data_IF_847338247975
#
_entry.id   IF_847338247975
#
_cell.length_a   1.000
_cell.length_b   1.000
_cell.length_c   1.000
_cell.angle_alpha   90.00
_cell.angle_beta   90.00
_cell.angle_gamma   90.00
#
_symmetry.space_group_name_H-M   'P 1'
#
loop_
_entity.id
_entity.type
_entity.pdbx_description
1 polymer ?
#
# COMPACT_ATOMS: atom_id res chain seq x y z
N UNK A 1 10.88 -26.65 -9.19
CA UNK A 1 9.58 -25.68 -9.25
C UNK A 1 9.60 -24.97 -10.51
N UNK A 2 8.23 -25.37 -10.95
CA UNK A 2 7.83 -25.25 -12.51
C UNK A 2 7.15 -23.88 -12.67
N UNK A 3 6.53 -23.23 -11.65
CA UNK A 3 6.02 -21.98 -11.49
C UNK A 3 6.33 -21.42 -9.90
N UNK A 4 5.73 -19.81 -9.83
CA UNK A 4 5.76 -19.33 -8.30
C UNK A 4 4.20 -18.43 -8.36
N UNK A 5 3.69 -18.39 -7.57
CA UNK A 5 2.81 -17.37 -7.44
C UNK A 5 3.61 -15.62 -7.08
N UNK A 6 2.91 -14.92 -7.44
CA UNK A 6 3.48 -13.86 -6.87
C UNK A 6 1.95 -12.34 -6.91
N UNK A 7 2.77 -11.34 -5.45
CA UNK A 7 1.71 -10.21 -5.81
C UNK A 7 2.41 -9.31 -5.05
N UNK A 8 2.29 -7.84 -6.06
CA UNK A 8 2.60 -6.54 -6.00
C UNK A 8 2.47 -6.27 -4.79
N UNK A 9 4.01 -5.01 -4.19
CA UNK A 9 3.55 -4.41 -3.45
C UNK A 9 2.39 -2.92 -3.82
N UNK A 10 2.62 -2.13 -2.84
CA UNK A 10 1.49 -0.63 -3.22
C UNK A 10 1.77 0.70 -2.62
N UNK A 11 1.55 1.57 -2.95
CA UNK A 11 1.61 2.80 -2.60
C UNK A 11 0.04 3.17 -2.26
N UNK A 12 -0.06 3.80 -1.00
CA UNK A 12 -1.40 4.39 -0.84
C UNK A 12 -1.64 6.18 -1.14
N UNK A 13 -2.01 6.55 -2.34
CA UNK A 13 -2.08 7.98 -3.12
C UNK A 13 -3.38 8.62 -2.29
N UNK A 14 -4.23 7.86 -1.88
CA UNK A 14 -5.00 9.23 -0.84
C UNK A 14 -6.07 8.02 0.15
N UNK A 15 -6.36 8.60 1.06
CA UNK A 15 -7.68 7.64 2.04
C UNK A 15 -6.77 7.62 3.13
N UNK A 16 -5.86 8.33 3.32
CA UNK A 16 -5.22 7.59 4.83
C UNK A 16 -5.96 7.83 6.01
N UNK A 17 -5.85 6.87 7.17
CA UNK A 17 -6.69 7.52 8.48
C UNK A 17 -8.27 6.76 7.75
N UNK A 18 -8.91 7.79 7.15
CA UNK A 18 -10.27 7.99 6.64
C UNK A 18 -10.50 6.27 6.48
N UNK A 19 -9.96 5.93 5.72
CA UNK A 19 -10.26 4.42 5.26
C UNK A 19 -10.55 3.75 6.22
N UNK A 20 -10.36 3.95 7.28
CA UNK A 20 -10.46 2.99 8.50
C UNK A 20 -12.17 3.30 8.61
N UNK A 21 -12.77 4.04 8.76
CA UNK A 21 -13.89 4.71 8.82
C UNK A 21 -14.63 4.84 7.35
N UNK A 22 -14.19 3.52 6.64
CA UNK A 22 -15.09 3.36 5.07
C UNK A 22 -15.12 4.62 4.53
N UNK A 23 -14.11 5.84 4.18
CA UNK A 23 -14.34 6.51 2.99
C UNK A 23 -13.17 5.93 2.25
N UNK A 24 -13.36 6.34 0.91
CA UNK A 24 -12.28 5.67 -0.04
C UNK A 24 -11.24 5.69 -0.04
N UNK A 25 -10.10 4.73 -0.08
CA UNK A 25 -8.35 5.14 -0.64
C UNK A 25 -8.61 4.65 -2.28
N UNK A 26 -7.52 5.81 -2.68
CA UNK A 26 -6.70 5.56 -3.61
C UNK A 26 -5.44 4.49 -3.61
N UNK A 27 -5.43 3.81 -4.38
CA UNK A 27 -4.29 2.95 -4.14
C UNK A 27 -3.28 2.23 -5.32
N UNK A 28 -2.22 2.41 -5.43
CA UNK A 28 -1.57 1.72 -6.64
C UNK A 28 -0.98 0.87 -6.38
N UNK A 29 -0.72 -0.54 -7.25
CA UNK A 29 0.25 -1.69 -6.99
C UNK A 29 1.40 -0.91 -7.76
N UNK A 30 2.55 -1.50 -7.11
CA UNK A 30 3.89 -1.21 -7.76
C UNK A 30 4.66 -2.67 -8.07
N UNK A 31 5.57 -2.31 -8.94
CA UNK A 31 6.50 -3.74 -9.60
C UNK A 31 6.89 -4.24 -9.10
N UNK A 32 7.43 -4.08 -7.50
CA UNK A 32 7.90 -4.92 -6.38
C UNK A 32 6.98 -5.54 -5.86
N UNK A 33 7.50 -7.12 -6.37
CA UNK A 33 6.64 -7.95 -5.73
C UNK A 33 7.32 -9.03 -4.59
N UNK A 34 5.94 -9.48 -3.97
CA UNK A 34 6.64 -10.64 -3.37
C UNK A 34 6.37 -12.32 -4.01
N UNK A 35 7.19 -13.13 -4.08
CA UNK A 35 7.45 -14.20 -4.78
C UNK A 35 6.90 -15.71 -3.40
N UNK A 36 6.17 -16.36 -3.59
CA UNK A 36 5.90 -17.94 -3.63
C UNK A 36 6.02 -18.77 -4.08
N UNK A 37 6.38 -19.82 -3.82
CA UNK A 37 6.57 -21.42 -4.18
C UNK A 37 6.41 -22.41 -3.11
N UNK A 38 6.43 -23.71 -3.26
CA UNK A 38 6.29 -24.73 -2.75
C UNK A 38 7.76 -25.28 -2.55
N UNK A 39 7.92 -25.19 -1.41
CA UNK A 39 9.59 -26.31 -1.09
C UNK A 39 9.44 -27.79 0.14
N UNK A 40 10.06 -28.35 0.02
CA UNK A 40 10.06 -29.68 1.04
C UNK A 40 10.52 -28.88 2.31
N UNK A 41 10.91 -28.43 2.69
CA UNK A 41 11.66 -27.61 3.96
C UNK A 41 11.52 -25.95 4.31
N UNK A 42 10.04 -25.36 4.10
CA UNK A 42 9.67 -24.23 4.52
C UNK A 42 10.27 -23.66 5.86
N UNK A 43 10.33 -22.02 5.69
CA UNK A 43 11.11 -21.29 6.94
C UNK A 43 9.61 -21.08 8.11
N UNK A 44 10.31 -21.31 8.84
CA UNK A 44 8.68 -20.98 10.26
C UNK A 44 8.30 -19.57 9.38
N UNK A 45 6.68 -19.90 9.53
CA UNK A 45 5.46 -19.25 9.16
C UNK A 45 5.77 -18.09 10.23
N UNK A 46 5.80 -16.36 8.96
CA UNK A 46 5.35 -15.44 9.98
C UNK A 46 3.52 -15.53 10.39
N UNK A 47 3.28 -14.46 11.36
CA UNK A 47 2.20 -14.30 11.92
C UNK A 47 1.25 -14.82 10.98
N UNK A 48 1.41 -13.73 9.87
CA UNK A 48 0.27 -13.54 8.55
C UNK A 48 0.34 -14.60 8.01
N UNK A 49 0.92 -15.52 7.68
CA UNK A 49 1.14 -16.93 7.12
C UNK A 49 0.59 -18.12 8.29
N UNK A 50 1.10 -17.71 9.05
CA UNK A 50 0.01 -18.51 10.02
C UNK A 50 -1.59 -18.57 10.38
N UNK A 51 -1.85 -16.82 10.11
CA UNK A 51 -3.36 -16.72 10.28
C UNK A 51 -3.95 -16.97 8.50
N UNK A 52 -3.03 -16.94 7.53
CA UNK A 52 -3.59 -17.31 6.34
C UNK A 52 -3.61 -19.01 6.32
N UNK A 53 -2.86 -19.93 6.71
CA UNK A 53 -3.11 -21.19 6.99
C UNK A 53 -4.35 -21.90 7.95
N UNK A 54 -4.76 -20.94 9.01
CA UNK A 54 -5.97 -21.19 9.50
C UNK A 54 -7.06 -21.07 9.13
N UNK A 55 -7.30 -19.91 8.17
CA UNK A 55 -8.06 -19.41 7.44
C UNK A 55 -8.69 -20.30 6.25
N UNK A 56 -7.10 -20.59 5.71
CA UNK A 56 -7.21 -21.97 4.15
C UNK A 56 -7.69 -23.05 4.85
N UNK A 57 -7.22 -23.22 5.81
CA UNK A 57 -7.61 -25.10 6.84
C UNK A 57 -9.25 -24.67 6.51
N UNK A 58 -10.33 -23.70 7.40
CA UNK A 58 -11.19 -23.58 7.54
C UNK A 58 -12.30 -23.27 6.47
N UNK A 59 -11.77 -22.56 5.69
CA UNK A 59 -12.76 -22.16 4.16
C UNK A 59 -12.71 -23.24 3.38
N UNK A 60 -11.29 -23.36 2.68
CA UNK A 60 -11.02 -24.30 1.60
C UNK A 60 -11.11 -25.65 2.13
N UNK A 61 -10.05 -25.89 2.97
CA UNK A 61 -10.28 -27.63 3.79
C UNK A 61 -8.31 -27.92 3.63
N UNK A 62 -8.38 -29.22 4.05
CA UNK A 62 -7.07 -29.81 4.64
C UNK A 62 -5.73 -29.61 3.70
N UNK A 63 -6.24 -29.77 2.03
CA UNK A 63 -5.42 -30.20 1.27
C UNK A 63 -4.81 -28.69 0.70
N UNK A 64 -5.43 -27.90 0.80
CA UNK A 64 -5.18 -26.46 0.22
C UNK A 64 -4.20 -25.86 1.72
N UNK A 65 -4.43 -25.44 3.18
CA UNK A 65 -3.63 -26.21 4.01
C UNK A 65 -2.50 -27.01 3.72
N UNK A 66 -2.09 -28.16 3.65
CA UNK A 66 -1.17 -28.98 3.69
C UNK A 66 -0.03 -27.99 2.48
N UNK A 67 -0.55 -27.16 1.06
CA UNK A 67 0.02 -27.05 0.45
C UNK A 67 0.67 -25.73 0.94
N UNK A 68 -0.04 -24.97 1.46
CA UNK A 68 0.02 -23.80 2.35
C UNK A 68 1.34 -23.69 2.97
N UNK A 69 0.98 -24.62 4.25
CA UNK A 69 2.05 -25.15 4.91
C UNK A 69 3.60 -25.49 4.27
N UNK A 70 3.40 -25.75 2.92
CA UNK A 70 4.90 -25.73 2.35
C UNK A 70 5.43 -24.66 1.76
N UNK A 71 4.72 -23.51 1.76
CA UNK A 71 4.85 -22.27 0.71
C UNK A 71 6.09 -21.51 1.60
N UNK A 72 7.10 -21.63 0.43
CA UNK A 72 8.16 -20.23 0.81
C UNK A 72 7.73 -18.43 0.71
N UNK A 73 8.19 -17.82 1.18
CA UNK A 73 7.75 -16.61 0.36
C UNK A 73 9.33 -15.13 0.38
N UNK A 74 9.62 -15.09 -0.79
CA UNK A 74 10.27 -14.29 -1.03
C UNK A 74 9.80 -12.87 -1.08
N UNK A 75 9.90 -11.70 -0.30
CA UNK A 75 9.50 -10.33 -0.35
C UNK A 75 10.57 -9.23 -0.40
N UNK A 76 12.07 -9.81 -0.67
CA UNK A 76 13.35 -8.96 -0.58
C UNK A 76 13.20 -7.88 -1.13
N UNK A 77 12.73 -7.94 -2.48
CA UNK A 77 11.91 -6.98 -3.55
C UNK A 77 11.08 -5.84 -2.65
N UNK A 78 10.47 -5.91 -1.68
CA UNK A 78 10.00 -4.92 -1.05
C UNK A 78 11.02 -4.29 -0.32
N UNK A 79 11.75 -4.36 0.11
CA UNK A 79 12.84 -3.89 1.11
C UNK A 79 14.24 -2.87 -0.01
N UNK A 80 14.60 -3.04 0.85
CA UNK A 80 15.93 -2.31 0.75
C UNK A 80 16.86 -2.18 2.01
N UNK A 81 18.50 -2.74 1.81
CA UNK A 81 19.21 -3.29 2.52
C UNK A 81 18.54 -3.62 3.83
N UNK A 82 18.06 -4.66 3.83
CA UNK A 82 17.39 -5.13 4.76
C UNK A 82 16.04 -4.22 5.73
N UNK A 83 15.99 -3.13 5.09
CA UNK A 83 14.58 -2.07 5.47
C UNK A 83 13.67 -2.10 5.22
N UNK A 84 12.47 -2.55 5.92
CA UNK A 84 10.69 -2.22 4.71
C UNK A 84 11.05 -0.58 4.17
N UNK A 85 10.78 -0.57 3.39
CA UNK A 85 10.18 0.14 2.41
C UNK A 85 8.44 0.86 2.52
N UNK A 86 7.45 -0.30 3.20
CA UNK A 86 5.99 0.28 3.51
C UNK A 86 5.59 0.05 2.57
N UNK A 87 5.99 -0.60 1.23
CA UNK A 87 5.29 -1.14 0.24
C UNK A 87 3.84 -2.49 0.39
N UNK A 88 3.90 -2.54 1.73
CA UNK A 88 2.47 -3.41 1.92
C UNK A 88 3.24 -5.14 1.96
N UNK A 89 4.74 -5.22 2.41
CA UNK A 89 5.54 -6.62 2.14
C UNK A 89 4.15 -7.60 2.75
N UNK A 90 3.35 -7.22 3.66
CA UNK A 90 2.33 -8.85 4.44
C UNK A 90 1.59 -8.86 3.66
N UNK A 91 0.88 -8.34 3.05
CA UNK A 91 -0.21 -8.52 2.39
C UNK A 91 0.43 -8.62 1.37
N UNK A 92 1.38 -8.37 0.49
CA UNK A 92 2.09 -8.84 -0.80
C UNK A 92 2.30 -10.52 -0.37
N UNK A 93 3.11 -10.60 0.70
CA UNK A 93 3.87 -12.17 0.95
C UNK A 93 2.10 -13.20 1.23
N UNK A 94 1.10 -12.71 2.16
CA UNK A 94 0.05 -13.17 2.03
C UNK A 94 -0.83 -13.86 1.01
N UNK A 95 -0.72 -11.90 -0.01
CA UNK A 95 -1.72 -12.62 -1.07
C UNK A 95 -0.95 -13.83 -2.08
N UNK A 96 0.29 -14.04 -2.29
CA UNK A 96 1.43 -14.49 -2.84
C UNK A 96 1.94 -15.89 -2.42
N UNK A 97 1.07 -16.15 -0.79
CA UNK A 97 1.31 -17.53 -0.42
C UNK A 97 -0.33 -18.33 -1.05
N UNK A 98 -1.07 -17.51 -0.55
CA UNK A 98 -2.78 -18.28 -0.41
C UNK A 98 -2.52 -18.49 -1.91
N UNK A 99 -2.05 -17.96 -2.97
CA UNK A 99 -2.54 -18.12 -4.22
C UNK A 99 -1.50 -19.38 -5.02
N UNK A 100 0.13 -19.20 -4.19
CA UNK A 100 0.28 -20.62 -4.27
C UNK A 100 0.25 -21.78 -4.25
N UNK A 101 -0.53 -21.77 -2.57
CA UNK A 101 -1.20 -22.97 -1.95
C UNK A 101 -2.73 -23.45 -3.15
N UNK A 102 -3.47 -22.10 -3.29
CA UNK A 102 -4.71 -22.36 -3.93
C UNK A 102 -3.94 -23.13 -5.90
N UNK A 103 -2.95 -22.52 -6.47
CA UNK A 103 -2.43 -23.33 -7.58
C UNK A 103 -2.59 -24.55 -7.88
N UNK A 104 -1.34 -24.59 -6.36
CA UNK A 104 -0.82 -25.96 -6.09
C UNK A 104 -2.30 -27.40 -5.85
N UNK A 105 -3.25 -26.83 -6.04
CA UNK A 105 -4.64 -27.68 -6.06
C UNK A 105 -5.70 -27.36 -6.90
N UNK A 106 -5.41 -26.88 -7.66
CA UNK A 106 -6.36 -26.41 -8.83
C UNK A 106 -7.35 -25.54 -8.46
N UNK A 107 -7.01 -24.73 -7.62
CA UNK A 107 -8.09 -23.89 -7.16
C UNK A 107 -8.21 -22.04 -7.08
N UNK A 108 -7.04 -21.86 -8.10
CA UNK A 108 -6.17 -21.09 -8.25
C UNK A 108 -7.52 -19.27 -8.78
N UNK A 109 -8.29 -18.59 -8.06
CA UNK A 109 -9.06 -17.75 -8.79
C UNK A 109 -8.37 -16.16 -7.64
N UNK A 110 -8.46 -14.79 -8.53
CA UNK A 110 -7.91 -13.95 -8.08
C UNK A 110 -8.60 -13.58 -6.96
N UNK A 111 -9.92 -13.48 -6.97
CA UNK A 111 -10.91 -12.99 -6.04
C UNK A 111 -11.27 -13.93 -4.64
N UNK A 112 -11.09 -15.41 -5.12
CA UNK A 112 -10.77 -16.36 -4.00
C UNK A 112 -9.71 -15.92 -3.00
N UNK A 113 -8.45 -16.29 -3.78
CA UNK A 113 -7.24 -15.54 -2.72
C UNK A 113 -7.39 -13.92 -2.18
N UNK A 114 -8.00 -13.23 -2.80
CA UNK A 114 -8.32 -11.79 -2.04
C UNK A 114 -9.23 -12.19 -0.95
N UNK A 115 -10.54 -12.71 -1.38
CA UNK A 115 -11.07 -13.15 0.27
C UNK A 115 -10.63 -13.63 1.17
N UNK A 116 -9.64 -14.89 0.94
CA UNK A 116 -8.65 -15.24 2.11
C UNK A 116 -7.68 -14.64 2.42
N UNK A 117 -6.95 -14.28 1.89
CA UNK A 117 -5.84 -12.96 2.10
C UNK A 117 -6.45 -11.66 3.23
N UNK A 118 -7.59 -11.43 2.76
CA UNK A 118 -8.21 -9.98 3.45
C UNK A 118 -8.52 -10.48 4.97
N UNK A 119 -9.32 -11.66 5.02
CA UNK A 119 -9.73 -12.49 6.44
C UNK A 119 -8.68 -13.01 7.27
N UNK A 120 -7.54 -13.57 6.93
CA UNK A 120 -5.81 -13.91 7.33
C UNK A 120 -5.57 -12.63 7.72
N UNK A 121 -5.12 -11.91 6.84
CA UNK A 121 -4.95 -10.78 7.06
C UNK A 121 -5.41 -9.57 8.21
N UNK A 122 -6.42 -9.13 8.06
CA UNK A 122 -7.19 -9.11 9.26
C UNK A 122 -6.81 -9.65 10.59
N UNK A 123 -7.22 -10.67 10.48
CA UNK A 123 -7.04 -11.38 11.76
C UNK A 123 -5.75 -11.38 12.49
N UNK A 124 -4.49 -11.21 11.58
CA UNK A 124 -3.26 -11.53 12.01
C UNK A 124 -2.96 -10.29 12.70
N UNK A 125 -3.46 -8.98 11.94
CA UNK A 125 -3.55 -7.45 12.75
C UNK A 125 -4.13 -7.73 14.12
N UNK A 126 -5.41 -8.22 13.99
CA UNK A 126 -6.24 -7.91 14.94
C UNK A 126 -5.28 -8.89 16.53
N UNK A 127 -4.75 -9.85 16.40
CA UNK A 127 -3.71 -9.93 17.16
C UNK A 127 -2.99 -9.41 17.53
N UNK A 128 -2.45 -8.55 16.92
CA UNK A 128 -1.26 -7.44 17.34
C UNK A 128 -2.00 -6.20 18.01
N UNK A 129 -3.10 -6.08 18.20
CA UNK A 129 -3.82 -4.77 18.67
C UNK A 129 -4.18 -4.21 17.54
N UNK A 130 -4.12 -4.05 15.85
CA UNK A 130 -3.45 -3.19 14.98
C UNK A 130 -5.05 -3.38 14.22
N UNK A 131 -5.75 -2.51 13.79
CA UNK A 131 -6.86 -2.93 12.34
C UNK A 131 -6.21 -2.08 11.57
N UNK A 132 -6.93 -2.85 10.50
CA UNK A 132 -5.91 -2.63 8.95
C UNK A 132 -7.23 -2.32 8.01
N UNK A 133 -7.21 -1.45 6.72
CA UNK A 133 -8.00 -1.26 6.20
C UNK A 133 -8.56 -2.59 5.09
N UNK A 134 -7.59 -3.56 4.94
CA UNK A 134 -7.01 -4.28 4.26
C UNK A 134 -7.55 -3.53 2.58
N UNK A 135 -6.62 -2.54 2.74
CA UNK A 135 -6.94 -1.44 1.27
C UNK A 135 -5.48 -2.31 0.56
N UNK A 136 -4.76 -2.41 1.07
CA UNK A 136 -3.12 -3.18 0.92
C UNK A 136 -3.16 -4.99 0.44
N UNK A 137 -4.30 -5.51 0.43
CA UNK A 137 -4.65 -6.96 0.31
C UNK A 137 -5.02 -6.51 -0.80
N UNK A 138 -6.35 -5.49 -1.23
CA UNK A 138 -6.74 -5.12 -2.58
C UNK A 138 -6.03 -4.96 -3.41
N UNK A 139 -4.71 -3.77 -3.14
CA UNK A 139 -3.90 -3.55 -3.99
C UNK A 139 -3.04 -4.94 -4.72
N UNK A 140 -2.40 -5.91 -3.84
CA UNK A 140 -1.83 -6.37 -4.44
C UNK A 140 -2.40 -7.88 -4.74
N UNK A 141 -3.82 -8.14 -4.68
CA UNK A 141 -4.75 -8.97 -5.35
C UNK A 141 -5.35 -8.94 -6.76
N UNK A 142 -5.28 -7.50 -7.00
CA UNK A 142 -6.19 -6.72 -8.26
C UNK A 142 -5.29 -5.81 -9.27
N UNK A 143 -3.84 -5.26 -8.99
CA UNK A 143 -3.37 -4.52 -9.49
C UNK A 143 -3.73 -3.40 -9.72
N UNK A 144 -2.75 -2.78 -10.48
CA UNK A 144 -3.25 -1.39 -11.23
C UNK A 144 -3.25 -0.16 -10.22
N UNK A 145 -4.45 0.83 -10.17
CA UNK A 145 -4.92 1.95 -9.85
C UNK A 145 -6.25 1.43 -9.43
N UNK A 146 -6.30 1.34 -8.01
CA UNK A 146 -7.65 1.02 -7.27
C UNK A 146 -8.07 1.98 -6.31
N UNK A 147 -9.97 2.22 -6.75
CA UNK A 147 -10.38 2.79 -5.40
C UNK A 147 -10.71 1.61 -4.20
N UNK A 148 -10.31 1.86 -3.02
CA UNK A 148 -11.04 0.91 -2.40
C UNK A 148 -11.92 1.17 -1.38
N UNK A 149 -12.98 1.09 -1.05
CA UNK A 149 -14.16 1.54 0.17
C UNK A 149 -15.08 0.29 0.36
N UNK A 150 -14.80 -0.07 1.84
CA UNK A 150 -15.46 -0.59 2.49
C UNK A 150 -15.60 -2.17 1.75
N UNK A 151 -14.22 -2.64 1.87
CA UNK A 151 -14.44 -4.02 1.27
C UNK A 151 -14.35 -3.90 -0.34
N UNK A 152 -14.80 -3.07 -1.01
CA UNK A 152 -15.05 -2.85 -2.00
C UNK A 152 -14.21 -2.38 -2.92
N UNK A 153 -13.99 -3.34 -4.37
CA UNK A 153 -12.77 -2.42 -4.89
C UNK A 153 -13.13 -1.79 -6.39
N UNK A 154 -12.74 -1.34 -6.93
CA UNK A 154 -13.35 -0.76 -8.32
C UNK A 154 -11.63 -0.02 -9.23
N UNK A 155 -11.40 -0.06 -10.27
CA UNK A 155 -10.35 0.07 -11.14
C UNK A 155 -10.65 1.76 -11.29
N UNK A 156 -8.88 2.59 -11.17
CA UNK A 156 -9.30 3.93 -11.51
C UNK A 156 -8.24 4.02 -12.47
N UNK A 157 -8.66 4.83 -13.40
CA UNK A 157 -7.54 5.62 -14.42
C UNK A 157 -7.32 6.54 -13.92
N UNK A 158 -6.10 6.74 -13.79
CA UNK A 158 -5.70 8.23 -13.13
C UNK A 158 -4.76 8.44 -15.44
N UNK A 159 -4.70 10.09 -14.90
CA UNK A 159 -5.13 11.08 -15.90
C UNK A 159 -3.53 10.47 -16.93
N UNK A 160 -3.18 10.03 -18.23
CA UNK A 160 -2.42 10.13 -18.99
C UNK A 160 -1.05 11.22 -19.02
N UNK A 161 -1.73 12.61 -18.40
CA UNK A 161 -0.59 13.21 -18.02
C UNK A 161 -0.26 13.80 -16.79
N UNK A 162 -0.61 12.46 -15.92
CA UNK A 162 0.05 12.70 -14.63
C UNK A 162 1.48 11.80 -14.66
N UNK A 163 2.31 11.87 -14.14
CA UNK A 163 3.27 11.26 -14.26
C UNK A 163 3.67 11.14 -12.21
N UNK A 164 3.55 10.17 -12.16
CA UNK A 164 4.32 9.29 -10.71
C UNK A 164 5.68 9.20 -10.05
N UNK A 165 6.03 9.50 -9.17
CA UNK A 165 7.23 9.11 -8.60
C UNK A 165 7.52 8.85 -7.43
N UNK A 166 8.64 8.04 -6.77
CA UNK A 166 8.32 7.88 -5.48
C UNK A 166 9.69 7.92 -4.87
N UNK A 167 9.64 8.26 -3.68
CA UNK A 167 11.11 8.19 -2.58
C UNK A 167 11.04 7.77 -1.49
N UNK A 168 11.95 7.17 -0.65
CA UNK A 168 12.09 6.77 0.26
C UNK A 168 12.81 7.77 1.54
N UNK A 169 12.34 7.76 2.84
CA UNK A 169 11.98 8.76 3.73
C UNK A 169 13.85 8.46 4.22
N UNK A 170 14.08 7.16 4.04
CA UNK A 170 15.57 7.13 5.15
C UNK A 170 15.08 6.35 6.70
N UNK A 171 13.43 6.56 6.66
CA UNK A 171 12.98 5.85 8.20
C UNK A 171 12.06 4.76 7.59
N UNK A 172 11.96 3.95 8.55
CA UNK A 172 10.62 3.01 8.61
C UNK A 172 9.56 3.36 9.90
N UNK A 173 8.52 3.69 9.14
CA UNK A 173 7.18 4.18 9.74
C UNK A 173 6.75 2.82 11.39
N UNK A 174 6.38 3.65 12.17
CA UNK A 174 5.56 2.52 12.98
C UNK A 174 4.30 2.77 12.47
N UNK A 175 3.53 2.14 11.62
CA UNK A 175 2.06 2.22 11.43
C UNK A 175 0.64 1.53 12.62
N UNK A 176 1.32 0.99 13.42
CA UNK A 176 0.43 0.60 14.96
C UNK A 176 0.33 1.67 15.17
N UNK A 177 1.53 2.07 16.25
CA UNK A 177 1.83 3.01 16.57
C UNK A 177 1.29 4.56 16.29
N UNK A 178 1.32 4.62 15.27
CA UNK A 178 1.03 5.85 14.63
C UNK A 178 -0.60 5.88 14.32
N UNK A 179 -1.45 5.34 14.35
CA UNK A 179 -2.64 4.71 14.20
C UNK A 179 -3.13 4.63 15.56
N UNK A 180 -2.48 4.00 16.52
CA UNK A 180 -3.31 4.08 17.86
C UNK A 180 -3.16 5.32 17.98
N UNK A 181 -2.05 6.55 18.09
CA UNK A 181 -2.02 7.92 18.59
C UNK A 181 -2.93 8.85 18.05
N UNK A 182 -3.10 8.32 16.89
CA UNK A 182 -4.32 9.12 16.10
C UNK A 182 -5.60 9.00 16.74
N UNK A 183 -5.68 7.41 16.52
CA UNK A 183 -7.58 6.74 17.08
C UNK A 183 -7.71 7.34 18.43
N UNK A 184 -6.69 7.80 19.28
CA UNK A 184 -6.97 7.87 20.92
C UNK A 184 -7.44 9.91 20.47
N UNK A 185 -7.12 10.01 19.59
CA UNK A 185 -7.56 11.69 19.72
C UNK A 185 -8.99 11.92 18.91
N UNK A 186 -9.86 10.64 18.42
CA UNK A 186 -10.94 10.59 17.83
C UNK A 186 -12.10 11.41 19.28
N UNK A 187 -12.82 12.05 18.11
CA UNK A 187 -14.13 13.16 18.67
C UNK A 187 -13.57 14.58 19.18
N UNK A 188 -11.74 15.03 18.78
CA UNK A 188 -11.51 15.86 19.01
C UNK A 188 -12.25 17.14 17.76
N UNK A 189 -12.96 18.30 17.65
CA UNK A 189 -13.25 18.74 16.45
C UNK A 189 -12.04 18.82 15.25
N UNK A 190 -11.11 19.26 15.53
CA UNK A 190 -10.26 19.57 14.34
C UNK A 190 -9.72 18.19 14.10
N UNK A 191 -9.46 17.12 14.64
CA UNK A 191 -9.43 15.78 13.90
C UNK A 191 -10.28 14.93 12.89
N UNK A 192 -12.08 15.26 13.57
CA UNK A 192 -12.67 14.88 12.57
C UNK A 192 -12.86 15.68 11.54
N UNK A 193 -12.24 17.10 11.82
CA UNK A 193 -12.75 17.96 10.22
C UNK A 193 -11.54 17.23 9.29
N UNK A 194 -9.64 17.48 9.78
CA UNK A 194 -9.28 16.65 8.75
C UNK A 194 -9.32 15.40 8.54
N UNK A 195 -9.70 14.21 8.91
CA UNK A 195 -10.19 12.93 8.71
C UNK A 195 -11.06 13.00 7.46
N UNK A 196 -12.39 14.17 7.90
CA UNK A 196 -13.23 14.69 6.59
C UNK A 196 -12.44 15.06 5.05
N UNK A 197 -12.01 15.62 5.36
CA UNK A 197 -11.06 16.53 4.22
C UNK A 197 -9.93 15.36 3.57
N UNK A 198 -9.41 14.30 4.22
CA UNK A 198 -8.64 13.45 4.10
C UNK A 198 -9.50 12.59 2.85
N UNK A 199 -10.62 12.57 3.47
CA UNK A 199 -11.83 11.20 2.57
C UNK A 199 -12.57 12.26 1.35
N UNK A 200 -12.70 13.43 1.50
CA UNK A 200 -13.18 14.23 0.42
C UNK A 200 -11.92 14.63 -0.67
N UNK A 201 -10.54 14.66 -0.26
CA UNK A 201 -9.31 14.96 -1.28
C UNK A 201 -9.20 13.76 -2.25
N UNK A 202 -9.66 12.38 -0.90
CA UNK A 202 -9.67 11.03 -1.69
C UNK A 202 -10.53 10.43 -2.68
N UNK A 203 -11.87 11.21 -2.80
CA UNK A 203 -13.44 11.09 -3.71
C UNK A 203 -12.76 11.94 -4.88
N UNK A 204 -12.22 12.92 -4.05
CA UNK A 204 -12.11 13.79 -5.82
C UNK A 204 -10.72 13.27 -6.38
N UNK A 205 -10.06 12.94 -6.14
CA UNK A 205 -8.66 11.94 -6.43
C UNK A 205 -9.56 10.94 -7.56
N UNK A 206 -10.14 9.88 -7.19
CA UNK A 206 -11.29 9.27 -7.77
C UNK A 206 -11.59 9.46 -8.85
N UNK A 207 -12.21 10.88 -8.93
CA UNK A 207 -13.35 11.10 -10.12
C UNK A 207 -12.62 12.24 -11.04
N UNK A 208 -10.87 12.33 -10.64
CA UNK A 208 -10.41 13.32 -11.34
C UNK A 208 -9.99 12.80 -12.91
N UNK A 209 -10.45 13.28 -14.14
CA UNK A 209 -10.24 13.20 -15.19
C UNK A 209 -8.99 13.70 -15.91
N UNK A 210 -7.95 14.97 -15.38
CA UNK A 210 -7.35 15.85 -15.55
C UNK A 210 -5.92 15.50 -14.85
N UNK A 211 -5.07 15.53 -15.26
CA UNK A 211 -3.80 15.94 -13.97
C UNK A 211 -3.92 17.05 -13.49
N UNK A 212 -4.83 18.07 -13.43
CA UNK A 212 -5.14 19.14 -12.99
C UNK A 212 -5.46 18.81 -11.24
N UNK A 213 -6.75 18.39 -12.34
CA UNK A 213 -7.88 18.01 -10.94
C UNK A 213 -7.09 17.09 -10.13
N UNK A 214 -6.23 16.03 -10.40
CA UNK A 214 -5.53 14.58 -9.84
C UNK A 214 -4.24 15.69 -8.64
N UNK A 215 -3.79 16.20 -9.29
CA UNK A 215 -2.61 17.55 -8.45
C UNK A 215 -3.08 18.17 -7.43
N UNK A 216 -4.41 18.75 -7.67
CA UNK A 216 -5.20 19.49 -6.65
C UNK A 216 -6.12 18.63 -5.48
N UNK A 217 -6.19 17.53 -6.01
CA UNK A 217 -6.74 16.69 -4.84
C UNK A 217 -5.73 15.92 -4.08
N UNK A 218 -4.36 15.61 -4.82
CA UNK A 218 -2.92 14.85 -4.18
C UNK A 218 -2.33 16.10 -3.11
N UNK A 219 -2.55 17.25 -3.50
CA UNK A 219 -2.53 17.88 -2.53
C UNK A 219 -3.25 18.64 -1.27
N UNK A 220 -4.46 18.57 -1.56
CA UNK A 220 -5.62 18.46 -0.66
C UNK A 220 -5.56 17.60 0.39
N UNK A 221 -4.98 16.04 -0.09
CA UNK A 221 -4.99 15.29 0.81
C UNK A 221 -3.56 15.24 2.03
N UNK A 222 -2.30 16.04 1.01
CA UNK A 222 -0.96 16.15 1.72
C UNK A 222 -1.51 17.32 2.63
N UNK A 223 -1.93 18.12 2.43
CA UNK A 223 -2.80 18.95 3.62
C UNK A 223 -3.22 18.46 4.47
N UNK A 224 -4.45 17.48 4.35
CA UNK A 224 -5.67 17.09 5.42
C UNK A 224 -5.21 16.16 6.09
N UNK A 225 -3.67 15.87 5.59
CA UNK A 225 -2.84 14.93 6.65
C UNK A 225 -1.92 15.29 7.49
N UNK A 226 -1.46 16.38 7.16
CA UNK A 226 -0.75 17.56 8.02
C UNK A 226 -1.74 18.35 8.76
N UNK A 227 -2.68 18.57 8.47
CA UNK A 227 -3.57 18.77 9.64
C UNK A 227 -4.00 17.99 10.56
N UNK A 228 -4.09 16.55 10.19
CA UNK A 228 -4.32 15.91 11.04
C UNK A 228 -3.10 15.63 12.40
N UNK A 229 -1.99 15.27 11.36
CA UNK A 229 -0.87 15.31 12.32
C UNK A 229 -1.07 16.40 13.22
N UNK A 230 -1.18 17.63 13.00
CA UNK A 230 -1.50 18.73 13.88
C UNK A 230 -2.84 18.37 15.27
N UNK A 231 -3.55 18.42 14.50
CA UNK A 231 -4.74 18.29 15.36
C UNK A 231 -4.57 16.67 16.75
N UNK A 232 -3.84 16.34 15.98
CA UNK A 232 -3.91 14.87 16.74
C UNK A 232 -2.11 14.71 17.53
N UNK A 233 -1.16 15.69 17.47
CA UNK A 233 -0.05 15.78 18.11
C UNK A 233 0.76 14.95 17.56
N UNK A 234 0.56 14.11 16.41
CA UNK A 234 1.24 13.37 15.84
C UNK A 234 2.07 13.83 14.73
N UNK A 235 3.66 13.47 14.75
CA UNK A 235 4.31 13.47 13.33
C UNK A 235 4.26 12.95 12.41
N UNK A 236 3.31 13.17 11.53
CA UNK A 236 2.97 12.29 10.39
C UNK A 236 3.52 12.68 9.37
N UNK A 237 4.04 13.86 9.01
CA UNK A 237 4.79 14.94 8.47
C UNK A 237 5.89 14.97 8.61
N UNK A 238 7.21 13.88 8.00
CA UNK A 238 8.63 14.49 8.35
C UNK A 238 9.42 15.62 7.63
N UNK A 239 9.75 16.65 8.05
CA UNK A 239 10.27 17.69 7.77
C UNK A 239 11.21 17.54 6.25
N UNK A 240 11.42 16.50 5.76
CA UNK A 240 12.15 15.96 4.37
C UNK A 240 11.09 16.27 3.43
N UNK A 241 9.65 15.94 3.86
CA UNK A 241 8.50 15.96 3.00
C UNK A 241 8.29 17.36 2.97
N UNK A 242 8.05 18.01 3.52
CA UNK A 242 7.49 19.31 3.55
C UNK A 242 8.57 20.34 3.04
N UNK A 243 10.24 19.85 2.81
CA UNK A 243 11.29 20.61 2.39
C UNK A 243 11.04 20.28 0.63
N UNK A 244 10.79 19.04 0.78
CA UNK A 244 10.30 18.49 -0.81
C UNK A 244 9.22 18.98 -1.27
N UNK A 245 8.12 19.64 -0.82
CA UNK A 245 6.71 20.02 -1.39
C UNK A 245 7.29 21.42 -1.66
N UNK A 246 8.44 22.00 -1.01
CA UNK A 246 8.56 23.56 -0.73
C UNK A 246 9.01 23.70 -2.53
N UNK A 247 10.10 22.38 -2.66
CA UNK A 247 10.79 22.43 -3.62
C UNK A 247 10.43 21.65 -5.34
N UNK A 248 9.29 21.28 -4.70
CA UNK A 248 8.22 21.31 -6.36
C UNK A 248 6.99 21.76 -6.13
N UNK A 249 6.82 23.31 -5.43
CA UNK A 249 5.65 23.85 -6.06
C UNK A 249 6.03 24.72 -6.89
N UNK A 250 7.14 25.13 -7.25
CA UNK A 250 7.63 26.07 -8.91
C UNK A 250 7.36 25.09 -9.80
N UNK A 251 7.03 23.41 -9.85
CA UNK A 251 7.39 22.76 -10.84
C UNK A 251 5.39 22.70 -10.97
N UNK A 252 4.98 23.29 -10.46
CA UNK A 252 3.52 22.57 -10.09
C UNK A 252 3.42 20.94 -9.80
N UNK A 253 4.47 20.39 -8.99
CA UNK A 253 4.22 19.05 -8.73
C UNK A 253 3.92 18.84 -7.40
N UNK A 254 3.81 17.85 -6.20
CA UNK A 254 2.94 17.41 -5.59
C UNK A 254 3.80 16.23 -4.63
N UNK A 255 4.03 16.70 -3.42
CA UNK A 255 4.47 15.28 -2.56
C UNK A 255 3.75 15.32 -1.07
N UNK A 256 3.19 13.95 -1.23
CA UNK A 256 2.71 13.80 -0.21
C UNK A 256 3.32 12.08 0.85
N UNK A 257 2.81 12.55 2.10
CA UNK A 257 3.54 11.04 2.69
C UNK A 257 2.12 9.90 2.18
N UNK A 258 2.60 8.42 2.76
CA UNK A 258 1.86 7.71 2.17
C UNK A 258 1.71 6.45 3.74
N UNK A 259 0.39 5.64 3.45
CA UNK A 259 0.09 5.40 4.50
C UNK A 259 -0.31 5.94 5.70
N UNK A 260 0.59 5.21 7.05
CA UNK A 260 0.23 5.86 8.56
C UNK A 260 1.23 7.27 8.11
N UNK A 261 2.31 7.79 7.04
CA UNK A 261 3.31 8.71 7.38
C UNK A 261 4.15 8.60 8.16
N UNK A 262 4.59 9.89 8.52
CA UNK A 262 6.23 9.58 9.86
C UNK A 262 7.25 8.77 9.20
N UNK A 263 7.27 8.38 7.86
CA UNK A 263 8.26 7.73 7.18
C UNK A 263 8.29 7.05 5.88
N UNK A 264 8.69 5.67 5.97
CA UNK A 264 8.10 5.08 4.49
C UNK A 264 8.71 5.47 3.18
N UNK A 265 7.38 5.15 2.16
CA UNK A 265 7.63 5.86 1.25
C UNK A 265 6.66 6.88 0.54
N UNK A 266 7.34 7.94 0.29
CA UNK A 266 6.62 9.48 -0.42
C UNK A 266 5.85 9.53 -1.55
N UNK A 267 4.60 9.42 -1.92
CA UNK A 267 4.51 9.56 -3.39
C UNK A 267 4.40 11.19 -3.99
N UNK A 268 5.21 11.46 -4.92
CA UNK A 268 4.94 12.60 -5.77
C UNK A 268 4.57 12.38 -7.33
N UNK A 269 3.47 13.16 -7.67
CA UNK A 269 3.09 13.57 -8.62
C UNK A 269 2.99 14.92 -9.55
N UNK A 270 3.22 14.82 -10.97
CA UNK A 270 4.04 16.33 -11.56
C UNK A 270 3.12 15.81 -13.26
N UNK A 271 2.80 17.46 -13.32
CA UNK A 271 2.57 16.95 -15.37
C UNK A 271 3.73 16.11 -15.82
N UNK A 272 3.79 15.78 -16.95
CA UNK A 272 4.21 14.75 -17.72
C UNK A 272 5.21 15.70 -18.31
N UNK A 273 4.71 16.92 -18.76
CA UNK A 273 5.82 18.04 -19.16
C UNK A 273 7.18 18.57 -18.29
N UNK A 274 6.95 18.21 -17.02
CA UNK A 274 7.90 18.42 -15.94
C UNK A 274 9.31 17.58 -16.01
N UNK A 275 10.39 18.14 -16.03
CA UNK A 275 11.20 16.72 -16.74
C UNK A 275 11.47 15.90 -15.37
N UNK A 276 11.68 14.95 -15.40
CA UNK A 276 11.95 13.47 -14.39
C UNK A 276 13.29 13.81 -13.60
N UNK A 277 13.81 14.42 -14.61
CA UNK A 277 15.54 15.45 -14.12
C UNK A 277 15.36 16.12 -12.27
N UNK A 278 13.83 16.67 -13.02
CA UNK A 278 14.05 18.47 -12.06
C UNK A 278 13.26 17.57 -10.59
N UNK A 279 12.38 16.20 -10.80
CA UNK A 279 11.56 15.61 -9.91
C UNK A 279 12.70 14.86 -8.86
N UNK A 280 14.14 14.50 -9.35
CA UNK A 280 14.70 13.76 -8.79
C UNK A 280 15.71 14.46 -8.21
N UNK A 281 16.21 15.47 -8.97
CA UNK A 281 17.32 16.60 -8.11
C UNK A 281 16.57 17.26 -6.89
N UNK A 282 15.18 17.02 -7.08
CA UNK A 282 14.24 17.96 -5.62
C UNK A 282 14.02 17.04 -4.67
N UNK A 283 14.23 15.67 -5.36
CA UNK A 283 13.96 14.61 -4.16
C UNK A 283 15.19 14.45 -3.15
N UNK A 284 16.40 14.42 -3.83
CA UNK A 284 17.90 14.50 -3.60
C UNK A 284 17.84 15.63 -2.86
N UNK A 285 17.66 16.84 -3.11
CA UNK A 285 17.87 18.40 -2.61
C UNK A 285 17.14 18.29 -1.03
N UNK A 286 15.88 17.28 -0.76
CA UNK A 286 15.12 17.22 0.40
C UNK A 286 16.31 16.09 1.46
N UNK A 287 17.59 15.83 0.93
CA UNK A 287 17.43 14.26 1.36
C UNK A 287 16.96 13.28 1.68
N UNK A 288 15.95 12.91 0.81
CA UNK A 288 15.58 11.98 -0.01
C UNK A 288 16.08 10.87 -0.86
N UNK A 289 15.80 9.15 -1.12
CA UNK A 289 16.38 8.41 -2.08
C UNK A 289 15.22 7.98 -3.03
N UNK A 290 15.40 8.30 -4.09
CA UNK A 290 14.42 8.09 -5.29
C UNK A 290 14.45 6.78 -5.06
N UNK A 291 12.98 6.33 -5.39
CA UNK A 291 12.81 4.70 -5.73
C UNK A 291 12.59 4.73 -6.87
N UNK A 292 12.79 3.77 -7.95
CA UNK A 292 12.43 3.13 -9.27
C UNK A 292 11.45 2.15 -9.52
N UNK A 293 10.31 2.96 -9.20
CA UNK A 293 8.68 2.04 -9.03
C UNK A 293 8.36 2.48 -10.17
N UNK A 294 6.91 1.14 -10.86
CA UNK A 294 5.84 1.25 -11.63
C UNK A 294 5.02 1.47 -11.43
N UNK A 295 3.71 1.51 -11.75
CA UNK A 295 2.38 0.51 -11.42
C UNK A 295 2.51 -0.70 -12.25
N UNK A 296 2.35 -1.70 -11.60
CA UNK A 296 1.97 -2.80 -11.91
C UNK A 296 0.75 -3.29 -12.17
N UNK A 297 0.00 -3.10 -13.69
CA UNK A 297 -1.16 -3.01 -14.02
C UNK A 297 -1.90 -4.86 -13.59
N UNK A 298 -0.83 -5.60 -12.89
CA UNK A 298 -1.11 -6.99 -12.31
C UNK A 298 -1.13 -7.43 -11.16
N UNK A 299 -1.96 -7.67 -10.36
CA UNK A 299 -2.55 -8.30 -9.05
C UNK A 299 -1.63 -9.73 -9.26
N UNK A 300 -2.36 -10.45 -7.82
CA UNK A 300 -2.00 -11.87 -8.03
C UNK A 300 -2.37 -12.60 -9.25
N UNK A 301 -0.65 -13.54 -9.48
CA UNK A 301 -0.07 -13.58 -10.73
C UNK A 301 0.57 -14.95 -10.61
N UNK A 302 0.18 -16.20 -11.22
CA UNK A 302 1.08 -17.75 -11.48
C UNK A 302 2.10 -17.01 -12.86
N UNK A 303 3.34 -17.77 -12.58
CA UNK A 303 4.24 -17.55 -13.37
C UNK A 303 4.99 -18.86 -13.65
N UNK A 304 5.15 -18.81 -14.69
CA UNK A 304 6.24 -20.52 -15.44
C UNK A 304 7.54 -19.87 -14.69
N UNK A 305 8.30 -20.61 -14.01
CA UNK A 305 9.53 -20.52 -13.53
C UNK A 305 10.44 -20.84 -14.97
N UNK A 306 11.65 -19.72 -14.90
CA UNK A 306 12.84 -19.32 -16.19
C UNK A 306 13.54 -20.93 -16.13
#
# INVERSE_FOLDING_TARGET
>A
VTWFASAPGKVMLAGEYAVLDGAPAIVVAVDRRAEAHLVDAPPAPSEFLSAAAAVVAREVGAEAAAALARVAVDSRALADRGLKLGLGSSAAATVAAIGAALHAVGRFAPEVVGALAATAHAEAQARRGAAGSGADVAAATWGGAIRFQGGRVTPVTLPPELALSFAWTGAVADTATLVAAVTATRGRPAVEAALLAIADASAALAEATTASAALTALAAAGRATADLGRAAEVALVPPSVTALTAALTPLGAVAKTTGAGGGDVIAIAAPTLVAPSAVTDAIIGAGLTPLTLAIDPRGVAITPAA
#
